data_IF_765361725319
#
_entry.id   IF_765361725319
#
_cell.length_a   1.000
_cell.length_b   1.000
_cell.length_c   1.000
_cell.angle_alpha   90.00
_cell.angle_beta   90.00
_cell.angle_gamma   90.00
#
_symmetry.space_group_name_H-M   'P 1'
#
loop_
_entity.id
_entity.type
_entity.pdbx_description
1 polymer ?
#
# COMPACT_ATOMS: atom_id res chain seq x y z
N UNK A 1 9.39 -1.21 -51.90
CA UNK A 1 8.96 -1.55 -50.37
C UNK A 1 8.31 -2.96 -50.31
N UNK A 2 8.93 -3.57 -49.63
CA UNK A 2 7.91 -4.75 -49.27
C UNK A 2 6.78 -4.26 -48.10
N UNK A 3 5.80 -5.00 -48.64
CA UNK A 3 4.44 -4.74 -48.12
C UNK A 3 3.79 -6.13 -47.60
N UNK A 4 3.16 -6.09 -46.79
CA UNK A 4 2.15 -6.83 -46.73
C UNK A 4 0.56 -6.93 -47.15
N UNK A 5 0.15 -7.91 -47.45
CA UNK A 5 -0.92 -8.35 -48.33
C UNK A 5 -1.89 -8.62 -47.18
N UNK A 6 -3.28 -7.91 -46.92
CA UNK A 6 -3.99 -8.41 -45.78
C UNK A 6 -5.25 -8.82 -46.43
N UNK A 7 -5.92 -9.63 -46.56
CA UNK A 7 -7.24 -10.32 -46.63
C UNK A 7 -7.94 -11.16 -45.69
N UNK A 8 -9.51 -11.04 -46.08
CA UNK A 8 -10.36 -11.40 -45.02
C UNK A 8 -11.12 -13.21 -45.81
N UNK A 9 -10.65 -14.23 -44.85
CA UNK A 9 -10.73 -15.54 -45.78
C UNK A 9 -12.12 -16.07 -44.80
N UNK A 10 -13.27 -16.98 -44.88
CA UNK A 10 -14.23 -17.79 -44.60
C UNK A 10 -13.96 -19.08 -44.72
N UNK A 11 -13.65 -19.72 -43.79
CA UNK A 11 -13.49 -21.66 -43.85
C UNK A 11 -12.63 -22.17 -44.70
N UNK A 12 -11.24 -20.89 -44.53
CA UNK A 12 -10.08 -21.79 -44.96
C UNK A 12 -10.10 -23.32 -45.00
N UNK A 13 -10.31 -24.06 -44.10
CA UNK A 13 -10.16 -25.38 -44.48
C UNK A 13 -11.47 -26.59 -44.38
N UNK A 14 -12.07 -25.72 -45.05
CA UNK A 14 -13.88 -26.37 -45.46
C UNK A 14 -14.31 -27.02 -44.33
N UNK A 15 -13.56 -27.05 -42.99
CA UNK A 15 -14.51 -27.66 -42.35
C UNK A 15 -15.47 -26.37 -41.18
N UNK A 16 -16.78 -27.12 -41.28
CA UNK A 16 -17.44 -26.36 -40.22
C UNK A 16 -17.44 -26.88 -38.80
N UNK A 17 -17.64 -25.74 -37.72
CA UNK A 17 -18.35 -26.36 -36.34
C UNK A 17 -19.43 -26.96 -36.41
N UNK A 18 -19.82 -27.34 -34.93
CA UNK A 18 -21.14 -28.20 -34.61
C UNK A 18 -22.28 -27.13 -34.89
N UNK A 19 -22.21 -26.01 -34.53
CA UNK A 19 -23.49 -24.86 -35.69
C UNK A 19 -23.72 -24.31 -36.96
N UNK A 20 -22.56 -25.11 -37.51
CA UNK A 20 -22.75 -24.89 -39.66
C UNK A 20 -22.06 -23.31 -38.94
N UNK A 21 -21.17 -22.65 -38.33
CA UNK A 21 -20.53 -21.71 -38.68
C UNK A 21 -18.96 -22.42 -38.91
N UNK A 22 -18.38 -20.90 -39.72
CA UNK A 22 -16.66 -20.82 -39.64
C UNK A 22 -16.28 -19.32 -39.48
N UNK A 23 -15.00 -19.84 -39.21
CA UNK A 23 -14.15 -18.36 -38.58
C UNK A 23 -13.89 -17.72 -39.63
N UNK A 24 -13.65 -16.52 -39.36
CA UNK A 24 -13.47 -15.59 -40.61
C UNK A 24 -11.53 -15.36 -40.06
N UNK A 25 -11.00 -15.45 -40.56
CA UNK A 25 -9.38 -15.14 -39.98
C UNK A 25 -8.99 -13.84 -41.63
N UNK A 26 -7.70 -13.56 -40.72
CA UNK A 26 -7.07 -12.95 -42.04
C UNK A 26 -5.77 -13.36 -42.35
N UNK A 27 -6.03 -13.25 -43.40
CA UNK A 27 -4.86 -13.77 -44.37
C UNK A 27 -4.22 -12.83 -44.38
N UNK A 28 -2.80 -12.85 -43.91
CA UNK A 28 -1.26 -11.91 -44.27
C UNK A 28 -0.16 -12.35 -44.71
N UNK A 29 -0.24 -12.20 -45.94
CA UNK A 29 0.91 -12.32 -47.07
C UNK A 29 2.23 -11.61 -46.97
N UNK A 30 3.49 -12.09 -46.93
CA UNK A 30 4.99 -11.01 -47.35
C UNK A 30 5.32 -12.13 -48.61
N UNK A 31 5.73 -11.62 -49.67
CA UNK A 31 6.10 -12.43 -50.53
C UNK A 31 5.82 -13.96 -50.80
N UNK A 32 6.33 -14.80 -50.46
CA UNK A 32 6.28 -16.17 -50.99
C UNK A 32 5.44 -16.68 -49.38
N UNK A 33 5.65 -16.19 -48.10
CA UNK A 33 5.30 -16.66 -46.96
C UNK A 33 3.25 -16.41 -46.88
N UNK A 34 2.71 -17.03 -46.06
CA UNK A 34 2.03 -17.03 -45.23
C UNK A 34 1.40 -17.12 -44.30
N UNK A 35 0.63 -16.35 -43.59
CA UNK A 35 -0.10 -16.28 -42.39
C UNK A 35 -1.92 -16.24 -42.05
N UNK A 36 -2.19 -16.91 -40.78
CA UNK A 36 -3.51 -16.75 -40.85
C UNK A 36 -3.69 -16.27 -39.29
N UNK A 37 -4.48 -15.26 -39.09
CA UNK A 37 -4.92 -14.54 -37.61
C UNK A 37 -6.31 -14.62 -37.11
N UNK A 38 -6.76 -15.16 -36.51
CA UNK A 38 -8.08 -15.13 -35.99
C UNK A 38 -8.33 -14.44 -35.74
N UNK A 39 -10.28 -14.01 -36.00
CA UNK A 39 -10.86 -12.68 -35.25
C UNK A 39 -11.83 -13.52 -34.70
N UNK A 40 -11.82 -14.25 -34.04
CA UNK A 40 -13.12 -14.74 -33.33
C UNK A 40 -14.22 -14.72 -33.57
N UNK A 41 -14.81 -14.23 -34.99
CA UNK A 41 -15.83 -13.97 -35.77
C UNK A 41 -16.04 -15.22 -36.51
N UNK A 42 -17.54 -15.84 -35.83
CA UNK A 42 -17.84 -16.92 -36.18
C UNK A 42 -19.11 -16.65 -37.52
N UNK A 43 -19.46 -17.17 -38.45
CA UNK A 43 -20.55 -16.82 -39.47
C UNK A 43 -20.61 -18.16 -40.45
N UNK A 44 -22.35 -18.42 -40.65
CA UNK A 44 -22.67 -19.45 -41.45
C UNK A 44 -22.27 -19.36 -42.96
N UNK A 45 -21.50 -19.89 -43.78
CA UNK A 45 -20.70 -19.35 -45.38
C UNK A 45 -22.08 -18.31 -46.12
N UNK A 46 -23.22 -19.01 -45.60
CA UNK A 46 -24.24 -18.47 -46.58
C UNK A 46 -24.45 -16.86 -46.38
N UNK A 47 -23.83 -16.42 -45.35
CA UNK A 47 -23.46 -14.66 -45.19
C UNK A 47 -22.48 -14.02 -45.37
N UNK A 48 -21.23 -15.03 -46.38
CA UNK A 48 -19.96 -14.56 -46.57
C UNK A 48 -20.04 -14.25 -47.87
N UNK A 49 -19.23 -12.56 -48.22
CA UNK A 49 -19.44 -12.39 -49.86
C UNK A 49 -17.97 -12.38 -50.00
N UNK A 50 -17.50 -13.67 -50.59
CA UNK A 50 -16.15 -13.98 -50.75
C UNK A 50 -15.53 -13.10 -51.62
N UNK A 51 -16.12 -12.40 -52.81
CA UNK A 51 -15.18 -11.41 -53.62
C UNK A 51 -15.28 -9.84 -52.47
N UNK A 52 -15.88 -9.53 -52.03
CA UNK A 52 -15.74 -7.97 -51.55
C UNK A 52 -15.09 -8.58 -49.95
N UNK A 53 -15.36 -10.22 -49.44
CA UNK A 53 -14.60 -9.93 -48.34
C UNK A 53 -15.00 -9.62 -47.04
N UNK A 54 -16.82 -9.44 -47.16
CA UNK A 54 -17.63 -8.79 -46.28
C UNK A 54 -18.54 -9.44 -45.65
N UNK A 55 -19.16 -9.56 -44.55
CA UNK A 55 -20.44 -10.17 -44.13
C UNK A 55 -21.91 -9.44 -44.70
N UNK A 56 -22.57 -10.25 -45.93
CA UNK A 56 -23.44 -9.98 -46.62
C UNK A 56 -24.85 -8.99 -45.91
N UNK A 57 -25.39 -8.13 -46.36
CA UNK A 57 -26.23 -7.25 -45.60
C UNK A 57 -28.24 -8.67 -45.29
N UNK A 58 -27.62 -9.73 -45.56
CA UNK A 58 -28.78 -10.68 -44.91
C UNK A 58 -28.42 -10.98 -43.65
N UNK A 59 -27.29 -10.66 -43.23
CA UNK A 59 -26.81 -10.84 -41.45
C UNK A 59 -27.45 -9.83 -40.77
N UNK A 60 -28.11 -10.40 -39.92
CA UNK A 60 -28.83 -9.02 -39.01
C UNK A 60 -28.13 -8.44 -38.23
N UNK A 61 -26.55 -8.58 -37.93
CA UNK A 61 -25.53 -7.43 -37.45
C UNK A 61 -24.44 -7.21 -38.36
N UNK A 62 -24.59 -7.38 -39.72
CA UNK A 62 -23.68 -7.09 -41.07
C UNK A 62 -22.86 -5.77 -41.20
N UNK A 63 -23.55 -4.79 -40.19
CA UNK A 63 -22.45 -3.45 -40.12
C UNK A 63 -21.92 -3.51 -38.90
N UNK A 64 -21.85 -4.05 -38.04
CA UNK A 64 -21.48 -4.04 -36.83
C UNK A 64 -20.03 -5.14 -36.96
N UNK A 65 -20.34 -6.45 -37.85
CA UNK A 65 -19.35 -7.28 -37.61
C UNK A 65 -18.42 -7.05 -38.85
N UNK A 66 -18.70 -6.39 -40.04
CA UNK A 66 -17.89 -5.54 -41.25
C UNK A 66 -17.27 -4.42 -40.57
N UNK A 67 -17.51 -3.35 -39.31
CA UNK A 67 -16.86 -2.62 -39.09
C UNK A 67 -15.37 -2.95 -38.19
N UNK A 68 -16.37 -4.30 -37.11
CA UNK A 68 -14.87 -4.68 -36.22
C UNK A 68 -14.17 -5.83 -37.06
N UNK A 69 -14.25 -6.34 -38.10
CA UNK A 69 -13.09 -6.99 -39.19
C UNK A 69 -12.35 -5.68 -39.78
N UNK A 70 -13.09 -4.49 -39.99
CA UNK A 70 -12.41 -3.71 -40.65
C UNK A 70 -11.18 -2.49 -39.71
N UNK A 71 -11.90 -2.70 -38.29
CA UNK A 71 -10.87 -1.99 -37.19
C UNK A 71 -10.03 -3.21 -36.99
N UNK A 72 -10.03 -4.87 -37.32
CA UNK A 72 -8.92 -5.54 -37.01
C UNK A 72 -8.14 -5.62 -37.97
N UNK A 73 -8.75 -5.29 -39.45
CA UNK A 73 -7.45 -5.18 -40.60
C UNK A 73 -6.86 -3.80 -40.50
N UNK A 74 -7.34 -2.51 -40.07
CA UNK A 74 -6.86 -1.42 -39.74
C UNK A 74 -5.46 -1.49 -38.89
N UNK A 75 -5.93 -1.89 -37.32
CA UNK A 75 -4.89 -2.35 -36.47
C UNK A 75 -3.47 -3.24 -37.28
N UNK A 76 -3.72 -4.41 -38.19
CA UNK A 76 -2.77 -4.65 -38.32
C UNK A 76 -1.56 -4.04 -39.47
N UNK A 77 -2.22 -3.21 -40.26
CA UNK A 77 -1.77 -1.86 -41.11
C UNK A 77 -1.25 -1.22 -39.99
N UNK A 78 -1.20 -0.80 -39.14
CA UNK A 78 -0.98 0.16 -38.61
C UNK A 78 0.53 -0.58 -37.97
N UNK A 79 0.61 -1.36 -37.18
CA UNK A 79 1.42 -2.07 -36.68
C UNK A 79 2.33 -2.59 -38.05
N UNK A 80 2.58 -2.77 -39.06
CA UNK A 80 2.72 -2.66 -40.14
C UNK A 80 3.92 -1.04 -40.55
N UNK A 81 3.17 -0.07 -40.56
CA UNK A 81 3.57 1.21 -40.89
C UNK A 81 4.21 1.63 -39.35
N UNK A 82 4.40 1.11 -38.39
CA UNK A 82 5.27 1.44 -36.53
C UNK A 82 6.41 0.34 -37.54
N UNK A 83 6.21 -0.81 -37.82
CA UNK A 83 7.62 -1.58 -38.01
C UNK A 83 8.42 -0.47 -38.41
N UNK A 84 8.21 -0.06 -40.14
CA UNK A 84 8.58 0.79 -41.28
C UNK A 84 9.22 2.20 -40.34
N UNK A 85 8.58 2.81 -39.32
CA UNK A 85 8.88 3.75 -38.79
C UNK A 85 10.06 3.38 -37.64
N UNK A 86 10.10 2.49 -37.44
CA UNK A 86 10.76 2.28 -36.10
C UNK A 86 12.08 1.19 -36.94
N UNK A 87 12.33 1.17 -38.05
CA UNK A 87 13.57 0.75 -39.07
C UNK A 87 13.70 -0.86 -38.21
N UNK A 88 12.59 -1.84 -37.93
CA UNK A 88 12.43 -3.16 -37.53
C UNK A 88 12.24 -4.19 -38.20
N UNK A 89 13.00 -5.05 -39.14
CA UNK A 89 12.89 -6.01 -40.02
C UNK A 89 11.39 -6.80 -40.36
N UNK A 90 10.47 -6.42 -41.55
CA UNK A 90 9.26 -6.90 -41.74
C UNK A 90 8.88 -8.14 -41.78
N UNK A 91 8.82 -8.93 -40.71
CA UNK A 91 8.54 -10.54 -40.72
C UNK A 91 7.21 -10.60 -39.97
N UNK A 92 6.64 -11.95 -40.74
CA UNK A 92 5.37 -12.55 -40.75
C UNK A 92 5.50 -12.73 -39.22
N UNK A 93 6.59 -13.45 -38.56
CA UNK A 93 6.66 -13.67 -37.10
C UNK A 93 6.66 -12.50 -36.28
N UNK A 94 6.99 -11.07 -36.50
CA UNK A 94 6.65 -10.30 -35.28
C UNK A 94 5.57 -9.82 -35.49
N UNK A 95 5.07 -9.85 -36.41
CA UNK A 95 3.40 -9.68 -36.95
C UNK A 95 2.90 -10.35 -35.99
N UNK A 96 3.27 -11.59 -35.91
CA UNK A 96 2.28 -12.68 -34.80
C UNK A 96 2.69 -12.41 -33.37
N UNK A 97 4.09 -12.01 -33.28
CA UNK A 97 4.55 -12.25 -31.74
C UNK A 97 4.10 -11.08 -30.81
N UNK A 98 3.69 -9.76 -31.91
CA UNK A 98 3.32 -8.80 -31.40
C UNK A 98 1.55 -8.83 -31.44
N UNK A 99 0.75 -9.96 -31.58
CA UNK A 99 -0.63 -10.26 -31.30
C UNK A 99 -0.31 -10.90 -30.07
N UNK A 100 0.37 -11.91 -30.12
CA UNK A 100 0.32 -12.95 -28.95
C UNK A 100 0.67 -12.27 -27.92
N UNK A 101 2.33 -10.88 -27.84
CA UNK A 101 2.07 -10.04 -26.44
C UNK A 101 0.79 -9.27 -26.54
N UNK A 102 -0.13 -9.26 -27.42
CA UNK A 102 -1.72 -8.76 -26.86
C UNK A 102 -3.02 -9.69 -26.52
N UNK A 103 -2.39 -10.37 -26.77
CA UNK A 103 -3.29 -11.87 -26.38
C UNK A 103 -3.15 -12.26 -25.09
N UNK A 104 -1.72 -12.80 -24.45
CA UNK A 104 -1.34 -13.43 -23.34
C UNK A 104 -1.45 -12.00 -21.75
N UNK A 105 -2.27 -10.87 -21.96
CA UNK A 105 -2.02 -10.22 -21.20
C UNK A 105 -3.62 -10.68 -20.67
N UNK A 106 -3.71 -11.98 -19.68
CA UNK A 106 -5.05 -12.26 -19.04
C UNK A 106 -5.79 -11.25 -18.54
N UNK A 107 -6.89 -11.02 -18.81
CA UNK A 107 -7.81 -9.78 -18.67
C UNK A 107 -8.39 -9.46 -17.95
N UNK A 108 -7.83 -10.75 -16.71
CA UNK A 108 -7.87 -11.05 -15.29
C UNK A 108 -7.18 -11.19 -14.38
N UNK A 109 -5.68 -10.98 -14.95
CA UNK A 109 -4.56 -11.15 -14.20
C UNK A 109 -4.05 -10.07 -13.45
N UNK A 110 -4.47 -8.61 -13.00
CA UNK A 110 -3.97 -7.16 -12.40
C UNK A 110 -4.45 -7.95 -10.83
N UNK A 111 -5.60 -8.55 -10.07
CA UNK A 111 -5.50 -8.98 -8.98
C UNK A 111 -4.43 -10.25 -8.58
N UNK A 112 -4.06 -11.12 -9.38
CA UNK A 112 -3.26 -12.24 -9.16
C UNK A 112 -1.34 -11.44 -9.37
N UNK A 113 -1.17 -10.51 -10.20
CA UNK A 113 -0.17 -9.70 -10.46
C UNK A 113 0.42 -9.05 -8.83
N UNK A 114 -0.80 -8.71 -8.35
CA UNK A 114 -1.03 -8.05 -6.95
C UNK A 114 -0.54 -8.95 -5.67
N UNK A 115 -1.26 -10.33 -5.90
CA UNK A 115 -0.96 -11.18 -5.19
C UNK A 115 0.61 -11.76 -4.99
N UNK A 116 1.03 -12.06 -6.13
CA UNK A 116 2.54 -12.47 -6.77
C UNK A 116 3.14 -11.68 -6.01
N UNK A 117 2.95 -10.34 -6.69
CA UNK A 117 3.88 -8.83 -5.89
C UNK A 117 4.11 -8.87 -4.58
N UNK A 118 3.01 -9.16 -3.61
CA UNK A 118 2.81 -9.25 -2.38
C UNK A 118 3.14 -10.18 -2.20
N UNK A 119 3.26 -11.46 -2.18
CA UNK A 119 4.20 -12.89 -1.94
C UNK A 119 5.59 -12.94 -1.87
N UNK A 120 6.22 -12.41 -3.26
CA UNK A 120 7.49 -12.33 -3.75
C UNK A 120 8.09 -11.13 -3.04
N UNK A 121 7.75 -10.30 -2.50
CA UNK A 121 8.22 -9.34 -2.32
C UNK A 121 9.22 -9.14 -1.03
N UNK A 122 10.47 -8.50 -0.31
CA UNK A 122 10.65 -8.05 0.82
C UNK A 122 10.37 -7.34 1.55
N UNK A 123 8.92 -7.19 1.43
CA UNK A 123 8.17 -6.60 2.80
C UNK A 123 8.20 -7.19 3.58
N UNK A 124 7.99 -6.49 4.87
CA UNK A 124 7.19 -6.79 6.03
C UNK A 124 6.01 -8.19 6.65
N UNK A 125 5.99 -8.84 6.89
CA UNK A 125 4.91 -9.52 7.29
C UNK A 125 3.33 -8.47 7.53
N UNK A 126 3.27 -7.40 7.67
CA UNK A 126 2.41 -6.49 8.59
C UNK A 126 2.27 -5.83 7.53
N UNK A 127 3.52 -5.41 6.45
CA UNK A 127 2.74 -4.37 5.06
C UNK A 127 2.14 -5.29 4.35
N UNK A 128 2.60 -6.65 4.20
CA UNK A 128 2.05 -7.55 2.99
C UNK A 128 0.80 -7.65 3.40
N UNK A 129 0.30 -8.01 5.02
CA UNK A 129 -1.45 -8.24 5.29
C UNK A 129 -2.13 -6.42 4.99
N UNK A 130 -1.18 -5.79 5.30
CA UNK A 130 -2.46 -4.00 4.59
C UNK A 130 -2.35 -4.41 3.17
N UNK A 131 -1.05 -4.50 2.50
CA UNK A 131 -1.65 -4.68 0.86
C UNK A 131 -2.63 -5.57 0.09
N UNK A 132 -2.46 -6.72 1.09
CA UNK A 132 -3.58 -7.79 0.55
C UNK A 132 -5.16 -7.35 1.08
N UNK A 133 -5.15 -6.82 2.21
CA UNK A 133 -6.12 -5.91 2.83
C UNK A 133 -7.04 -5.38 1.42
N UNK A 134 -5.62 -4.33 0.58
CA UNK A 134 -6.61 -2.97 -0.46
C UNK A 134 -6.90 -4.18 -1.61
N UNK A 135 -5.69 -5.18 -2.13
CA UNK A 135 -6.35 -6.43 -3.03
C UNK A 135 -7.83 -7.08 -3.12
N UNK A 136 -7.53 -7.19 -1.87
CA UNK A 136 -9.39 -8.01 -1.33
C UNK A 136 -10.60 -6.57 -1.35
N UNK A 137 -10.20 -5.44 -1.71
CA UNK A 137 -11.00 -4.21 -1.74
C UNK A 137 -11.29 -3.73 -2.84
N UNK A 138 -10.41 -4.00 -3.88
CA UNK A 138 -10.31 -4.27 -5.31
C UNK A 138 -10.58 -5.34 -5.61
N UNK A 139 -10.83 -6.31 -5.58
CA UNK A 139 -11.43 -7.54 -5.93
C UNK A 139 -13.07 -7.34 -5.38
N UNK A 140 -13.39 -7.05 -4.74
CA UNK A 140 -14.49 -6.20 -4.00
C UNK A 140 -15.19 -5.72 -5.17
N UNK A 141 -14.62 -4.51 -5.39
CA UNK A 141 -14.48 -3.32 -6.03
C UNK A 141 -15.57 -3.85 -7.46
N UNK A 142 -14.23 -4.26 -8.28
CA UNK A 142 -14.44 -4.80 -9.43
C UNK A 142 -13.09 -6.22 -9.88
N UNK A 143 -13.72 -7.23 -9.84
CA UNK A 143 -13.16 -8.43 -9.76
C UNK A 143 -12.62 -8.48 -11.19
N UNK A 144 -12.74 -8.08 -12.05
CA UNK A 144 -12.43 -8.50 -13.85
C UNK A 144 -11.24 -7.15 -13.78
N UNK A 145 -10.76 -6.49 -12.78
CA UNK A 145 -9.32 -5.36 -12.68
C UNK A 145 -8.78 -5.90 -14.13
N UNK A 146 -8.42 -5.23 -14.83
CA UNK A 146 -7.41 -5.66 -15.72
C UNK A 146 -6.09 -4.63 -16.25
N UNK A 147 -5.09 -4.70 -16.18
CA UNK A 147 -3.91 -3.77 -16.44
C UNK A 147 -4.27 -2.34 -17.01
N UNK A 148 -5.08 -2.52 -18.26
CA UNK A 148 -5.78 -1.79 -19.21
C UNK A 148 -6.49 -0.86 -18.58
N UNK A 149 -7.64 -1.79 -17.33
CA UNK A 149 -8.65 -0.55 -16.99
C UNK A 149 -8.29 0.32 -15.79
N UNK A 150 -7.03 -0.05 -15.62
CA UNK A 150 -6.62 0.88 -14.47
C UNK A 150 -6.32 2.80 -15.00
N UNK A 151 -7.52 3.56 -14.95
CA UNK A 151 -7.49 4.81 -16.06
C UNK A 151 -7.25 5.52 -14.40
N UNK A 152 -7.66 7.15 -14.95
CA UNK A 152 -8.12 8.33 -14.30
C UNK A 152 -9.48 7.77 -13.61
N UNK A 153 -10.21 7.92 -14.13
CA UNK A 153 -12.02 7.47 -14.16
C UNK A 153 -11.71 6.23 -13.16
N UNK A 154 -11.21 5.15 -13.40
CA UNK A 154 -11.22 4.03 -12.48
C UNK A 154 -10.57 4.29 -10.74
N UNK A 155 -9.73 5.12 -10.50
CA UNK A 155 -9.23 5.29 -9.61
C UNK A 155 -10.15 6.53 -8.86
N UNK A 156 -10.83 7.31 -9.58
CA UNK A 156 -11.79 8.03 -9.17
C UNK A 156 -13.26 6.85 -8.78
N UNK A 157 -13.11 6.26 -9.00
CA UNK A 157 -14.12 5.46 -8.64
C UNK A 157 -14.35 4.30 -7.97
N UNK A 158 -13.23 4.17 -7.45
CA UNK A 158 -12.61 3.24 -6.63
C UNK A 158 -12.59 4.21 -5.19
N UNK A 159 -12.00 5.49 -5.10
CA UNK A 159 -12.38 6.20 -4.06
C UNK A 159 -13.41 6.59 -4.01
N UNK A 160 -14.59 6.79 -4.46
CA UNK A 160 -15.98 6.72 -4.46
C UNK A 160 -16.78 5.49 -3.53
N UNK A 161 -16.02 4.28 -4.08
CA UNK A 161 -16.49 2.71 -3.99
C UNK A 161 -16.07 3.19 -1.96
N UNK A 162 -14.75 3.49 -1.89
CA UNK A 162 -14.08 3.45 -0.75
C UNK A 162 -15.14 4.66 0.43
N UNK A 163 -15.45 5.65 -0.23
CA UNK A 163 -15.94 6.41 0.35
C UNK A 163 -17.60 6.30 0.95
N UNK A 164 -18.20 5.17 -0.52
CA UNK A 164 -19.51 5.37 -0.19
C UNK A 164 -19.80 3.86 1.29
N UNK A 165 -18.23 3.00 1.37
CA UNK A 165 -18.06 2.30 2.65
C UNK A 165 -17.77 3.01 3.52
N UNK A 166 -18.35 4.25 3.96
CA UNK A 166 -17.51 5.41 4.88
C UNK A 166 -15.85 5.16 5.64
N UNK A 167 -15.32 4.55 5.01
CA UNK A 167 -13.68 4.64 5.33
C UNK A 167 -13.34 5.94 5.67
N UNK A 168 -12.66 6.51 6.43
CA UNK A 168 -11.79 7.73 6.81
C UNK A 168 -10.98 8.11 5.64
N UNK A 169 -10.80 8.89 5.61
CA UNK A 169 -9.56 10.00 4.02
C UNK A 169 -8.23 9.28 4.37
N UNK A 170 -7.94 9.11 5.85
CA UNK A 170 -6.65 8.68 5.67
C UNK A 170 -6.27 7.34 5.25
N UNK A 171 -7.54 6.42 5.58
CA UNK A 171 -7.45 5.09 4.96
C UNK A 171 -7.88 4.78 3.49
N UNK A 172 -8.75 5.67 3.02
CA UNK A 172 -8.72 5.97 1.65
C UNK A 172 -7.54 6.27 1.21
N UNK A 173 -6.65 7.18 1.78
CA UNK A 173 -5.63 7.92 0.92
C UNK A 173 -4.29 6.40 1.08
N UNK A 174 -4.65 5.08 1.87
CA UNK A 174 -3.65 4.49 2.27
C UNK A 174 -3.90 3.35 1.10
N UNK A 175 -5.12 3.33 0.52
CA UNK A 175 -5.64 2.14 -0.06
C UNK A 175 -5.20 2.73 -1.28
N UNK A 176 -5.56 4.28 -1.91
CA UNK A 176 -4.74 4.62 -3.04
C UNK A 176 -3.71 4.54 -3.70
N UNK A 177 -2.71 5.07 -2.44
CA UNK A 177 -1.08 4.80 -2.29
C UNK A 177 -1.12 3.30 -2.68
N UNK A 178 -1.38 2.45 -2.27
CA UNK A 178 -1.31 0.81 -2.63
C UNK A 178 -1.77 0.57 -4.30
N UNK A 179 -2.85 1.14 -4.56
CA UNK A 179 -3.05 0.66 -6.07
C UNK A 179 -1.72 1.76 -6.79
N UNK A 180 -1.12 2.73 -6.32
CA UNK A 180 -0.39 3.22 -6.98
C UNK A 180 0.74 2.25 -6.93
N UNK A 181 1.10 2.17 -6.00
CA UNK A 181 2.35 1.00 -5.76
C UNK A 181 1.89 -0.06 -6.33
N UNK A 182 0.89 -1.11 -6.98
CA UNK A 182 0.78 -2.10 -7.60
C UNK A 182 0.86 -1.04 -9.39
N UNK A 183 0.28 -0.23 -9.38
CA UNK A 183 0.84 0.44 -10.54
C UNK A 183 1.95 0.59 -11.46
N UNK A 184 2.30 1.19 -10.41
CA UNK A 184 3.61 1.47 -10.68
C UNK A 184 4.60 0.32 -11.02
N UNK A 185 4.36 -0.47 -10.08
CA UNK A 185 5.11 -1.92 -10.41
C UNK A 185 5.33 -3.16 -11.51
N UNK A 186 3.42 -2.77 -11.90
CA UNK A 186 3.51 -3.09 -13.47
C UNK A 186 3.51 -2.42 -14.95
N UNK A 187 3.99 -1.13 -14.39
CA UNK A 187 4.95 -0.16 -15.54
C UNK A 187 5.99 -0.78 -15.31
N UNK A 188 6.57 -0.69 -14.05
CA UNK A 188 8.30 -1.04 -14.75
C UNK A 188 8.14 -2.62 -15.08
N UNK A 189 7.56 -3.83 -14.98
CA UNK A 189 7.67 -4.57 -15.27
C UNK A 189 6.97 -4.52 -17.34
N UNK A 190 6.77 -3.49 -17.44
CA UNK A 190 6.97 -3.50 -18.78
C UNK A 190 5.10 -4.31 -19.03
N UNK A 191 4.11 -4.06 -17.99
CA UNK A 191 2.59 -4.83 -18.04
C UNK A 191 1.97 -4.28 -18.62
N UNK A 192 1.94 -2.85 -18.18
CA UNK A 192 1.31 -1.64 -18.62
C UNK A 192 1.97 -0.86 -19.51
N UNK A 193 1.62 -0.09 -20.73
CA UNK A 193 2.22 0.26 -21.93
C UNK A 193 2.15 1.97 -21.49
N UNK A 194 3.45 2.29 -21.44
CA UNK A 194 3.73 4.11 -20.89
C UNK A 194 2.88 4.52 -21.77
N UNK A 195 1.55 4.73 -21.73
CA UNK A 195 0.45 6.31 -21.86
C UNK A 195 0.70 7.13 -20.98
N UNK A 196 -0.17 7.98 -21.02
CA UNK A 196 -0.42 8.81 -20.08
C UNK A 196 -0.45 7.74 -18.66
N UNK A 197 0.21 8.35 -17.88
CA UNK A 197 -0.17 7.93 -16.02
C UNK A 197 -1.22 8.03 -15.59
N UNK A 198 -2.13 6.88 -15.19
CA UNK A 198 -2.99 7.40 -14.75
C UNK A 198 -3.31 8.01 -13.27
N UNK A 199 -2.13 8.17 -12.74
CA UNK A 199 -2.37 8.84 -11.77
C UNK A 199 -1.76 10.63 -11.33
N UNK A 200 -1.19 10.44 -13.14
CA UNK A 200 -0.61 11.95 -13.47
C UNK A 200 -1.41 13.12 -12.52
N UNK A 201 -2.53 12.85 -13.34
CA UNK A 201 -3.86 14.02 -12.95
C UNK A 201 -4.37 13.51 -11.83
N UNK A 202 -4.40 12.78 -10.74
CA UNK A 202 -5.28 12.47 -9.75
C UNK A 202 -4.05 13.40 -8.40
N UNK A 203 -4.97 13.92 -8.09
CA UNK A 203 -4.60 14.70 -7.04
C UNK A 203 -5.27 13.79 -5.32
N UNK A 204 -4.23 13.40 -5.02
CA UNK A 204 -4.08 12.44 -4.10
C UNK A 204 -4.73 13.68 -2.63
N UNK A 205 -5.79 12.80 -1.85
CA UNK A 205 -6.32 13.53 -0.74
C UNK A 205 -5.59 14.07 0.61
N UNK A 206 -5.52 14.99 1.00
CA UNK A 206 -5.02 15.19 2.08
C UNK A 206 -5.89 15.31 3.42
N UNK A 207 -4.69 14.34 4.23
CA UNK A 207 -5.84 13.59 5.67
C UNK A 207 -4.89 14.49 6.74
N UNK A 208 -5.70 14.64 7.43
CA UNK A 208 -5.19 15.35 8.59
C UNK A 208 -4.59 14.47 9.77
N UNK A 209 -3.31 14.63 10.79
CA UNK A 209 -2.57 13.85 11.26
C UNK A 209 -3.05 14.34 13.05
N UNK A 210 -4.18 13.90 13.81
CA UNK A 210 -4.51 14.18 15.18
C UNK A 210 -3.64 12.98 15.70
N UNK A 211 -2.35 13.82 16.39
CA UNK A 211 -1.70 13.48 17.40
C UNK A 211 -2.52 13.68 19.16
N UNK A 212 -2.91 12.29 19.70
CA UNK A 212 -3.13 12.18 20.71
C UNK A 212 -1.93 11.76 21.85
N UNK A 213 -1.71 12.59 22.82
CA UNK A 213 -0.67 13.27 24.08
C UNK A 213 -1.78 12.79 25.61
N UNK A 214 -0.99 12.61 26.77
CA UNK A 214 -1.59 12.99 27.79
C UNK A 214 -1.13 14.20 28.55
N UNK A 215 -1.74 15.17 28.74
CA UNK A 215 -1.32 16.44 29.58
C UNK A 215 -0.51 15.46 31.31
N UNK A 216 0.34 16.60 31.92
CA UNK A 216 0.66 16.20 32.66
C UNK A 216 -0.01 15.69 33.88
N UNK A 217 -1.44 16.33 34.00
CA UNK A 217 -2.25 16.14 35.14
C UNK A 217 -3.23 14.39 35.03
N UNK A 218 -3.00 14.59 33.22
CA UNK A 218 -3.82 13.25 33.36
C UNK A 218 -2.40 11.68 33.25
N UNK A 219 -1.70 12.50 33.24
CA UNK A 219 -0.39 11.32 33.56
C UNK A 219 0.18 11.08 35.00
N UNK A 220 -0.36 12.29 35.72
CA UNK A 220 0.02 12.28 36.97
C UNK A 220 -1.78 11.57 37.89
N UNK A 221 -2.88 11.35 37.12
CA UNK A 221 -3.41 10.09 37.42
C UNK A 221 -3.40 9.25 37.06
N UNK A 222 -2.92 8.46 36.37
CA UNK A 222 -2.41 7.19 36.15
C UNK A 222 -0.95 6.73 36.99
N UNK A 223 -0.36 7.45 37.17
CA UNK A 223 0.33 7.54 38.13
C UNK A 223 0.36 6.81 39.62
N UNK A 224 -0.96 7.49 40.21
CA UNK A 224 -1.32 7.61 41.40
C UNK A 224 -2.22 6.24 41.38
N UNK A 225 -2.77 6.22 40.33
CA UNK A 225 -3.49 4.98 40.32
C UNK A 225 -3.53 3.23 40.43
N UNK A 226 -4.50 3.32 42.01
CA UNK A 226 -4.44 1.69 42.33
C UNK A 226 -5.23 0.88 42.06
N UNK A 227 -4.51 0.07 41.04
CA UNK A 227 -5.24 -1.35 40.27
C UNK A 227 -5.36 -2.17 41.77
N UNK A 228 -6.39 -2.45 42.51
CA UNK A 228 -6.87 -3.52 43.43
C UNK A 228 -8.00 -4.44 43.24
N UNK A 229 -7.87 -5.42 43.86
CA UNK A 229 -8.93 -6.58 43.35
C UNK A 229 -8.83 -7.31 42.07
N UNK A 230 -9.64 -7.54 40.94
CA UNK A 230 -10.26 -8.23 40.31
C UNK A 230 -8.92 -7.06 38.69
N UNK A 231 -8.64 -5.82 39.30
CA UNK A 231 -8.04 -5.17 38.52
C UNK A 231 -6.49 -5.00 38.32
N UNK A 232 -6.25 -5.98 39.81
CA UNK A 232 -4.46 -5.85 39.67
C UNK A 232 -3.62 -6.70 38.41
N UNK A 233 -4.42 -7.36 37.59
CA UNK A 233 -3.96 -8.35 36.01
C UNK A 233 -3.66 -6.88 35.42
N UNK A 234 -4.56 -6.11 35.33
CA UNK A 234 -3.66 -4.81 34.52
C UNK A 234 -2.65 -3.88 34.85
N UNK A 235 -2.01 -4.08 35.97
CA UNK A 235 -1.05 -3.25 36.51
C UNK A 235 0.50 -3.46 35.49
N UNK A 236 0.62 -4.38 35.35
CA UNK A 236 1.97 -4.94 34.48
C UNK A 236 1.40 -4.10 33.19
N UNK A 237 -0.01 -3.80 32.34
CA UNK A 237 -0.13 -3.02 31.34
C UNK A 237 0.04 -1.61 31.24
N UNK A 238 -0.42 -1.10 32.84
CA UNK A 238 -0.38 0.36 33.09
C UNK A 238 1.51 0.43 33.17
N UNK A 239 2.02 -0.58 34.04
CA UNK A 239 3.76 -0.25 34.13
C UNK A 239 4.05 -0.21 32.95
N UNK A 240 4.01 -1.03 31.78
CA UNK A 240 4.85 -0.73 30.75
C UNK A 240 4.31 0.09 29.97
N UNK A 241 3.15 0.86 30.10
CA UNK A 241 2.25 2.22 29.48
C UNK A 241 3.62 3.42 30.50
N UNK A 242 3.42 3.50 31.36
CA UNK A 242 4.01 4.27 32.11
C UNK A 242 5.71 4.42 31.80
N UNK A 243 6.14 3.16 31.40
CA UNK A 243 7.33 3.26 31.26
C UNK A 243 7.38 3.66 29.46
N UNK A 244 6.18 3.21 28.88
CA UNK A 244 6.95 3.64 27.75
C UNK A 244 6.48 5.74 27.45
N UNK A 245 5.52 5.86 28.27
CA UNK A 245 5.72 7.22 28.47
C UNK A 245 6.82 8.12 28.91
N UNK A 246 7.86 7.33 29.77
CA UNK A 246 8.92 7.93 30.15
C UNK A 246 10.05 7.33 28.88
N UNK A 247 10.12 6.60 28.17
CA UNK A 247 11.58 6.42 27.70
C UNK A 247 10.92 6.58 25.72
N UNK A 248 9.82 6.90 25.69
CA UNK A 248 9.19 6.48 23.79
C UNK A 248 9.10 6.09 23.23
N UNK A 249 9.20 4.60 23.77
CA UNK A 249 9.30 3.65 22.91
C UNK A 249 7.93 3.47 22.69
N UNK A 250 8.17 2.53 21.35
CA UNK A 250 7.24 1.47 20.44
C UNK A 250 6.83 0.85 21.09
N UNK A 251 5.39 -0.02 20.70
CA UNK A 251 5.16 -0.98 21.24
C UNK A 251 6.02 -1.87 20.36
N UNK A 252 6.60 -2.17 19.61
CA UNK A 252 7.44 -3.01 18.97
C UNK A 252 8.75 -3.44 19.48
N UNK A 253 9.08 -2.28 19.52
CA UNK A 253 10.77 -1.56 20.71
C UNK A 253 10.44 -2.44 21.74
N UNK A 254 9.34 -2.11 22.69
CA UNK A 254 9.46 -2.42 24.01
C UNK A 254 9.13 -4.08 23.78
N UNK A 255 8.56 -4.97 23.09
CA UNK A 255 7.94 -5.99 23.32
C UNK A 255 9.26 -6.88 22.59
N UNK A 256 10.60 -6.27 22.28
CA UNK A 256 11.72 -6.99 21.66
C UNK A 256 12.86 -6.43 22.88
N UNK A 257 12.34 -5.90 23.70
CA UNK A 257 13.69 -5.59 25.13
C UNK A 257 13.94 -6.85 25.25
N UNK A 258 15.01 -7.57 26.00
CA UNK A 258 15.54 -8.36 27.29
C UNK A 258 16.20 -7.13 28.19
N UNK A 259 17.22 -8.11 28.90
CA UNK A 259 17.47 -7.78 30.20
C UNK A 259 19.31 -6.89 29.74
N UNK A 260 19.73 -7.80 28.51
CA UNK A 260 20.95 -7.47 27.77
C UNK A 260 20.96 -5.93 27.44
N UNK A 261 19.48 -5.36 27.04
CA UNK A 261 19.31 -3.78 26.15
C UNK A 261 20.21 -2.86 27.91
N UNK A 262 19.71 -2.92 29.08
CA UNK A 262 19.80 -2.75 30.38
C UNK A 262 21.64 -2.74 30.41
N UNK A 263 21.70 -1.21 30.19
CA UNK A 263 23.35 -1.13 30.05
C UNK A 263 23.56 -0.48 31.22
N UNK A 264 24.55 -0.78 32.33
CA UNK A 264 25.32 0.31 33.20
C UNK A 264 26.33 0.88 32.73
N UNK A 265 26.56 2.21 32.67
CA UNK A 265 27.91 3.17 32.44
C UNK A 265 28.08 4.00 33.46
N UNK A 266 28.95 3.92 33.89
CA UNK A 266 29.61 5.02 35.20
C UNK A 266 28.53 4.88 36.23
N UNK A 267 28.34 3.77 36.42
CA UNK A 267 27.22 3.46 37.40
C UNK A 267 25.91 4.04 37.38
N UNK A 268 25.72 4.40 35.97
CA UNK A 268 24.12 5.15 35.32
C UNK A 268 23.68 4.09 34.26
N UNK A 269 22.57 4.07 34.70
CA UNK A 269 21.55 2.76 34.02
C UNK A 269 21.28 3.64 32.61
N UNK A 270 21.57 2.68 31.51
CA UNK A 270 21.57 3.39 30.04
C UNK A 270 20.19 2.42 29.73
N UNK A 271 19.52 2.72 28.56
CA UNK A 271 18.07 1.52 27.58
C UNK A 271 18.94 1.86 26.39
N UNK A 272 19.90 0.53 25.85
CA UNK A 272 20.60 0.86 24.48
C UNK A 272 19.27 -0.67 23.59
N UNK A 273 19.23 -0.07 22.40
CA UNK A 273 17.99 -0.95 21.34
C UNK A 273 18.33 -0.09 20.14
N UNK A 274 18.53 -1.41 19.21
CA UNK A 274 18.23 -1.02 17.91
C UNK A 274 16.32 -0.82 17.82
N UNK A 275 15.76 -0.36 17.19
CA UNK A 275 14.41 -0.33 16.87
C UNK A 275 14.18 -0.96 15.64
N UNK A 276 13.10 -1.85 15.85
CA UNK A 276 12.36 -3.00 15.03
C UNK A 276 12.24 -2.08 13.83
N UNK A 277 11.17 -1.01 14.14
CA UNK A 277 10.85 0.02 13.10
C UNK A 277 11.82 0.43 12.09
N UNK A 278 12.82 1.30 12.30
CA UNK A 278 13.61 1.87 12.15
C UNK A 278 15.06 1.74 11.86
N UNK A 279 15.11 0.79 12.53
CA UNK A 279 16.91 0.02 12.50
C UNK A 279 17.83 1.31 12.91
N UNK A 280 17.36 2.49 13.46
CA UNK A 280 18.03 3.06 14.06
C UNK A 280 18.69 2.86 15.77
N UNK A 281 19.97 2.72 15.88
CA UNK A 281 20.29 2.51 17.57
C UNK A 281 19.98 3.49 18.29
N UNK A 282 19.28 3.66 19.20
CA UNK A 282 18.82 4.63 20.13
C UNK A 282 19.56 4.03 21.77
N UNK A 283 19.92 5.38 22.41
CA UNK A 283 20.25 4.91 23.79
C UNK A 283 19.60 6.33 24.59
N UNK A 284 19.09 5.76 25.80
CA UNK A 284 18.19 6.08 26.33
C UNK A 284 19.12 6.57 28.09
N UNK A 285 19.33 7.63 28.62
CA UNK A 285 19.73 7.77 30.17
C UNK A 285 18.62 7.77 30.79
N UNK A 286 18.17 6.63 31.33
CA UNK A 286 17.15 6.11 31.97
C UNK A 286 17.05 7.12 33.36
N UNK A 287 17.83 7.45 34.10
CA UNK A 287 18.24 8.19 34.99
C UNK A 287 18.12 9.37 35.14
N UNK A 288 17.82 10.48 33.92
CA UNK A 288 17.51 11.86 33.92
C UNK A 288 16.23 12.01 33.13
N UNK A 289 15.60 11.07 32.12
CA UNK A 289 14.33 10.85 31.82
C UNK A 289 13.89 11.14 32.93
N UNK A 290 12.81 11.79 32.76
CA UNK A 290 11.38 12.08 33.75
C UNK A 290 11.84 12.59 35.70
N UNK A 291 13.10 12.56 35.36
CA UNK A 291 13.72 12.04 37.09
C UNK A 291 13.92 11.05 37.22
N UNK A 292 14.13 9.88 36.54
CA UNK A 292 14.52 8.28 36.65
C UNK A 292 13.09 7.38 36.70
N UNK A 293 12.28 8.13 36.89
CA UNK A 293 10.65 7.46 36.76
C UNK A 293 10.62 5.78 35.91
N UNK A 294 11.00 5.80 34.94
CA UNK A 294 11.40 4.67 34.67
C UNK A 294 12.34 3.65 35.01
N UNK A 295 13.13 4.00 35.74
CA UNK A 295 13.73 3.05 37.04
C UNK A 295 13.06 2.56 37.80
N UNK A 296 12.25 3.33 38.58
CA UNK A 296 11.20 2.91 39.66
C UNK A 296 10.41 1.91 39.35
N UNK A 297 9.96 2.30 37.80
CA UNK A 297 9.43 1.19 37.29
C UNK A 297 9.75 -0.36 37.18
N UNK A 298 10.90 0.16 36.33
CA UNK A 298 12.30 -1.29 36.34
C UNK A 298 12.07 -2.12 37.57
N UNK A 299 12.48 -1.03 39.00
CA UNK A 299 12.83 -1.99 40.16
C UNK A 299 11.44 -2.80 40.51
N UNK A 300 10.64 -2.54 40.20
CA UNK A 300 9.55 -3.74 40.64
C UNK A 300 9.44 -4.81 40.26
N UNK A 301 10.27 -4.83 39.31
CA UNK A 301 10.18 -6.21 38.16
C UNK A 301 12.07 -7.03 38.37
N UNK A 302 12.77 -6.31 39.16
CA UNK A 302 13.81 -6.26 39.58
C UNK A 302 14.42 -8.56 39.66
N UNK A 303 13.64 -9.06 39.31
CA UNK A 303 13.38 -10.10 40.15
C UNK A 303 13.52 -11.36 38.68
N UNK A 304 12.52 -10.67 37.35
CA UNK A 304 12.42 -11.49 36.57
C UNK A 304 12.04 -9.64 35.15
N UNK A 305 12.96 -9.29 35.14
CA UNK A 305 13.02 -7.95 34.39
C UNK A 305 12.37 -8.58 33.14
N UNK A 306 12.82 -9.92 32.19
CA UNK A 306 12.75 -10.52 31.01
C UNK A 306 10.92 -10.69 31.08
N UNK A 307 10.34 -10.72 32.03
CA UNK A 307 9.08 -10.98 32.05
C UNK A 307 8.31 -9.69 31.97
N UNK A 308 8.97 -8.42 32.48
CA UNK A 308 8.01 -7.35 32.74
C UNK A 308 8.42 -6.48 31.08
N UNK A 309 9.03 -6.94 29.85
CA UNK A 309 9.51 -6.66 28.15
C UNK A 309 7.94 -7.77 27.72
N UNK A 310 7.60 -8.89 28.34
CA UNK A 310 6.91 -10.08 27.42
C UNK A 310 5.24 -9.33 28.02
N UNK A 311 4.62 -8.57 26.86
CA UNK A 311 2.97 -7.98 26.84
C UNK A 311 2.05 -9.11 26.26
N UNK A 312 0.85 -8.59 26.56
CA UNK A 312 0.32 -9.23 25.15
C UNK A 312 -0.03 -8.73 23.97
N UNK A 313 -0.72 -9.24 23.65
CA UNK A 313 -0.97 -8.34 21.52
C UNK A 313 -1.10 -7.39 22.22
N UNK A 314 -1.21 -6.10 20.71
CA UNK A 314 -0.92 -4.86 21.10
C UNK A 314 -2.59 -4.78 21.28
N UNK A 315 -3.61 -5.65 20.47
CA UNK A 315 -4.83 -4.85 20.78
C UNK A 315 -5.60 -5.29 22.03
N UNK A 316 -5.10 -6.20 22.92
CA UNK A 316 -5.32 -6.50 24.26
C UNK A 316 -4.97 -5.72 24.93
N UNK A 317 -3.80 -5.02 24.50
CA UNK A 317 -3.38 -4.05 25.92
C UNK A 317 -4.37 -2.88 25.23
N UNK A 318 -4.41 -2.30 24.19
CA UNK A 318 -5.51 -1.42 23.89
C UNK A 318 -6.90 -1.56 24.53
N UNK A 319 -7.59 -2.46 24.63
CA UNK A 319 -8.85 -3.08 25.18
C UNK A 319 -8.60 -2.62 27.16
N UNK A 320 -7.36 -3.01 27.41
CA UNK A 320 -7.07 -2.93 29.34
C UNK A 320 -6.50 -1.90 29.36
N UNK A 321 -6.07 -0.95 28.53
CA UNK A 321 -6.01 0.85 28.26
C UNK A 321 -7.28 1.56 28.40
N UNK A 322 -7.97 0.56 27.40
CA UNK A 322 -9.72 1.43 27.68
C UNK A 322 -10.19 1.57 29.45
N UNK A 323 -9.72 0.18 30.01
CA UNK A 323 -10.39 0.05 31.06
C UNK A 323 -9.48 0.85 32.04
N UNK A 324 -8.41 1.22 32.13
CA UNK A 324 -7.52 1.92 32.62
C UNK A 324 -7.80 3.61 32.99
N UNK A 325 -7.68 3.97 31.34
CA UNK A 325 -8.30 5.32 31.30
C UNK A 325 -9.71 5.80 32.12
N UNK A 326 -10.66 4.36 31.88
CA UNK A 326 -12.12 4.50 32.62
C UNK A 326 -11.79 5.10 34.21
N UNK A 327 -11.11 4.08 34.57
CA UNK A 327 -10.40 3.92 35.94
C UNK A 327 -9.92 5.30 36.29
N UNK A 328 -9.06 5.74 35.71
CA UNK A 328 -8.44 6.88 36.08
C UNK A 328 -9.33 8.20 35.68
N UNK A 329 -10.25 8.52 35.26
CA UNK A 329 -11.18 9.28 35.15
C UNK A 329 -10.67 10.45 34.16
N UNK A 330 -9.99 9.87 32.89
CA UNK A 330 -9.13 10.48 31.59
C UNK A 330 -10.10 10.72 30.10
N UNK A 331 -10.75 11.48 30.31
CA UNK A 331 -11.37 11.62 28.71
C UNK A 331 -10.45 11.40 27.99
N UNK A 332 -9.21 11.88 27.55
CA UNK A 332 -8.44 11.74 26.28
C UNK A 332 -8.02 10.06 25.90
N UNK A 333 -7.93 9.74 24.54
CA UNK A 333 -8.04 8.28 24.12
C UNK A 333 -6.70 8.07 24.09
N UNK A 334 -6.58 6.64 24.69
CA UNK A 334 -5.50 6.27 24.78
C UNK A 334 -5.20 4.90 24.68
N UNK A 335 -3.89 4.98 23.54
CA UNK A 335 -3.47 3.58 23.04
C UNK A 335 -2.17 3.64 23.10
N UNK A 336 -1.10 2.33 23.42
CA UNK A 336 0.10 2.04 23.47
C UNK A 336 1.13 3.19 22.58
N UNK A 337 0.56 3.29 21.56
CA UNK A 337 1.33 4.68 20.60
C UNK A 337 0.85 6.01 21.34
N UNK A 338 -0.15 6.46 22.07
CA UNK A 338 -0.61 7.42 23.25
C UNK A 338 1.07 7.55 24.02
N UNK A 339 1.60 6.83 24.62
CA UNK A 339 2.60 6.93 25.31
C UNK A 339 3.88 7.65 24.87
N UNK A 340 4.51 7.40 23.56
CA UNK A 340 5.43 7.87 22.62
C UNK A 340 4.87 9.07 22.66
N UNK A 341 3.18 9.70 21.80
CA UNK A 341 3.54 10.88 21.62
C UNK A 341 3.53 12.06 23.17
N UNK A 342 3.21 10.67 24.04
CA UNK A 342 3.08 12.21 25.19
C UNK A 342 4.64 12.19 25.95
N UNK A 343 5.27 11.28 25.74
CA UNK A 343 6.69 11.42 25.66
C UNK A 343 7.82 12.46 25.05
N UNK A 344 7.25 12.83 23.80
CA UNK A 344 7.34 13.74 22.73
C UNK A 344 7.06 14.78 23.07
N UNK A 345 6.01 14.84 23.69
CA UNK A 345 5.08 16.37 23.98
C UNK A 345 5.88 16.58 24.79
N UNK A 346 6.10 16.18 26.36
CA UNK A 346 6.25 16.39 27.09
C UNK A 346 7.69 16.73 27.44
N UNK A 347 8.65 16.46 26.64
CA UNK A 347 10.58 16.19 26.11
C UNK A 347 10.22 17.89 26.26
N UNK A 348 9.41 18.23 24.76
CA UNK A 348 9.23 19.55 23.99
C UNK A 348 8.82 20.37 24.97
N UNK A 349 7.93 20.06 25.77
CA UNK A 349 7.55 21.01 26.77
C UNK A 349 8.05 21.99 27.48
N UNK A 350 9.00 20.60 27.94
CA UNK A 350 10.48 20.58 28.98
C UNK A 350 11.01 21.84 28.53
N UNK A 351 11.57 21.99 27.30
CA UNK A 351 12.98 22.70 26.42
C UNK A 351 13.51 21.87 26.21
N UNK A 352 13.31 20.48 26.23
CA UNK A 352 14.51 19.43 25.35
C UNK A 352 14.43 19.80 23.86
N UNK A 353 15.72 19.52 23.29
CA UNK A 353 15.90 20.12 21.68
C UNK A 353 15.52 19.25 21.00
N UNK A 354 15.10 19.82 20.24
CA UNK A 354 13.82 18.62 19.05
C UNK A 354 14.89 17.64 18.28
N UNK A 355 15.93 18.07 18.21
CA UNK A 355 17.17 17.44 17.92
C UNK A 355 17.97 16.22 18.51
N UNK A 356 17.73 16.62 19.77
CA UNK A 356 17.89 15.44 20.94
C UNK A 356 16.65 14.43 21.21
N UNK A 357 15.59 15.04 21.21
CA UNK A 357 13.94 14.70 21.24
C UNK A 357 14.20 13.55 19.87
N UNK A 358 14.50 13.76 19.23
CA UNK A 358 14.49 13.18 17.70
C UNK A 358 15.47 11.86 17.58
N UNK A 359 16.58 11.98 18.45
CA UNK A 359 17.52 10.96 18.55
C UNK A 359 16.96 10.00 20.16
N UNK A 360 16.10 10.48 21.24
CA UNK A 360 15.75 9.88 21.83
C UNK A 360 14.20 9.11 21.28
N UNK A 361 14.19 8.86 19.95
CA UNK A 361 12.91 8.96 19.77
C UNK A 361 13.14 8.10 18.42
N UNK A 362 14.47 7.61 17.94
CA UNK A 362 14.97 6.87 16.73
C UNK A 362 14.22 7.01 15.80
N UNK A 363 13.83 8.42 15.28
CA UNK A 363 13.68 8.95 14.03
C UNK A 363 14.70 9.28 13.42
N UNK A 364 14.17 8.60 11.90
CA UNK A 364 15.75 8.93 10.68
C UNK A 364 14.44 10.33 9.89
N UNK A 365 13.98 10.60 10.27
CA UNK A 365 13.34 12.46 9.68
C UNK A 365 12.85 13.58 10.92
N UNK A 366 13.97 14.52 11.01
CA UNK A 366 13.57 15.66 12.05
C UNK A 366 11.74 15.71 11.77
N UNK A 367 11.73 16.07 10.49
CA UNK A 367 10.07 16.35 10.30
C UNK A 367 9.16 15.35 11.23
N UNK A 368 8.98 14.22 11.46
CA UNK A 368 8.40 13.85 12.26
C UNK A 368 8.50 13.71 13.73
N UNK A 369 9.31 14.51 14.24
CA UNK A 369 9.67 15.04 15.55
C UNK A 369 9.24 16.57 15.30
N UNK A 370 9.37 17.19 14.06
CA UNK A 370 8.53 18.57 14.64
C UNK A 370 6.83 18.84 14.41
N UNK A 371 6.45 17.64 13.96
CA UNK A 371 5.26 18.03 14.90
C UNK A 371 4.42 18.13 16.33
N UNK A 372 5.64 18.01 17.15
CA UNK A 372 5.46 17.94 18.55
C UNK A 372 5.95 19.40 18.79
N UNK A 373 6.59 20.09 17.70
CA UNK A 373 7.02 21.89 18.54
C UNK A 373 5.54 22.37 18.58
N UNK A 374 4.79 21.74 17.49
CA UNK A 374 3.62 22.73 16.71
C UNK A 374 2.76 22.91 17.94
N UNK A 375 2.54 21.84 19.02
CA UNK A 375 1.51 21.93 19.42
C UNK A 375 1.16 22.38 20.85
N UNK A 376 1.92 22.94 21.26
CA UNK A 376 2.19 23.55 22.36
C UNK A 376 2.78 24.81 22.34
N UNK A 377 1.88 25.78 22.35
CA UNK A 377 2.48 27.46 22.25
C UNK A 377 3.70 27.60 23.59
N UNK A 378 3.16 27.38 24.75
CA UNK A 378 4.06 27.34 25.38
C UNK A 378 5.77 27.06 25.40
N UNK A 379 6.11 26.38 24.27
CA UNK A 379 7.53 26.02 23.56
C UNK A 379 8.12 27.41 23.35
N UNK A 380 7.30 28.14 22.55
CA UNK A 380 7.48 29.64 22.43
C UNK A 380 8.00 30.20 23.75
N UNK A 381 7.43 30.16 24.58
CA UNK A 381 7.50 31.32 25.74
C UNK A 381 8.58 30.50 26.76
N UNK A 382 8.84 29.30 26.53
CA UNK A 382 9.62 28.89 27.03
C UNK A 382 11.47 29.24 26.29
N UNK A 383 11.00 29.32 25.21
CA UNK A 383 12.49 29.03 24.67
C UNK A 383 12.64 30.78 24.65
N UNK A 384 11.60 31.40 24.63
CA UNK A 384 11.69 33.29 25.03
C UNK A 384 12.61 33.51 25.79
N UNK A 385 11.66 33.06 26.99
CA UNK A 385 12.55 33.16 28.72
C UNK A 385 13.85 32.52 28.81
N UNK A 386 14.29 31.72 28.41
CA UNK A 386 15.92 31.03 28.10
C UNK A 386 17.10 32.39 27.24
N UNK A 387 16.07 33.10 26.91
CA UNK A 387 17.16 33.59 25.85
C UNK A 387 16.95 35.31 26.19
N UNK A 388 16.29 35.35 27.32
CA UNK A 388 15.84 36.88 27.48
C UNK A 388 16.91 36.75 28.70
#
# INVERSE_FOLDING_TARGET
MQKICFKLVLNRENNLNANSTAMVEIEAKLLSSKVYLPTNVFLKPKYWNVKKQEVMPSHPNHELLNRFLEEHLLKLEWKELLMWKNNTPLTLEQLINSEAENININDGAFIDFCKEYINTSRKRESTKKNLMTTVKLINIFNPDTSFRSITYEYIMEFEKFLTSRKYKINTIIKHIKHLRSFYNEAVNRKLIKTGEDAFRRYKMLKGESKYTFLLPEELHKLETLSLCGKNKKMLHTLDAFLFCCYTGLRYSDFCSLTKENLINIDNKLWLMYKSVKTEVETRLPLYLLFNGKAMSILNRYSCDIGSFFKINSNSSIDKELKRIKMLAGISTHISFHTARHTNATLLVYKGVNITTVQKLLGHKNIRTTQHYADILPQGIVNDLEKNA
#
